data_IF_221405230821
#
_entry.id   IF_221405230821
#
_cell.length_a   1.000
_cell.length_b   1.000
_cell.length_c   1.000
_cell.angle_alpha   90.00
_cell.angle_beta   90.00
_cell.angle_gamma   90.00
#
_symmetry.space_group_name_H-M   'P 1'
#
loop_
_entity.id
_entity.type
_entity.pdbx_description
1 polymer ?
#
# COMPACT_ATOMS: atom_id res chain seq x y z
N UNK A 1 5.41 0.35 -0.19
CA UNK A 1 5.93 0.33 0.99
C UNK A 1 4.54 1.14 2.19
N UNK A 2 3.85 1.53 1.27
CA UNK A 2 2.90 2.10 2.07
C UNK A 2 1.95 1.83 3.39
N UNK A 3 1.90 0.12 3.21
CA UNK A 3 1.76 -0.78 4.49
C UNK A 3 2.29 -0.72 5.86
N UNK A 4 3.76 0.01 5.44
CA UNK A 4 4.84 -0.16 7.07
C UNK A 4 5.59 1.31 7.41
N UNK A 5 5.58 1.88 5.94
CA UNK A 5 5.91 3.46 6.03
C UNK A 5 7.54 3.32 6.64
N UNK A 6 8.12 2.52 6.41
CA UNK A 6 9.44 2.14 7.10
C UNK A 6 10.65 1.67 6.58
N UNK A 7 12.14 2.59 6.15
CA UNK A 7 12.64 2.45 5.42
C UNK A 7 13.51 0.99 5.28
N UNK A 8 13.43 0.59 7.09
CA UNK A 8 14.33 -0.45 7.47
C UNK A 8 13.66 -1.85 6.76
N UNK A 9 12.38 -1.61 6.76
CA UNK A 9 11.16 -3.28 6.04
C UNK A 9 11.85 -2.62 4.86
N UNK A 10 11.46 -1.70 4.36
CA UNK A 10 12.00 -1.65 2.54
C UNK A 10 13.14 -1.81 2.21
N UNK A 11 14.46 -1.91 2.71
CA UNK A 11 15.59 -2.27 2.90
C UNK A 11 15.56 -3.86 2.85
N UNK A 12 14.84 -4.29 3.87
CA UNK A 12 15.14 -5.92 3.69
C UNK A 12 14.28 -6.75 2.87
N UNK A 13 13.61 -6.14 1.90
CA UNK A 13 12.22 -6.27 1.01
C UNK A 13 13.33 -6.21 -0.46
N UNK A 14 13.75 -5.11 -0.73
CA UNK A 14 15.24 -4.72 -1.51
C UNK A 14 15.90 -5.50 -1.63
N UNK A 15 16.67 -6.64 -0.48
CA UNK A 15 17.48 -7.09 -0.26
C UNK A 15 17.13 -8.74 -0.62
N UNK A 16 15.94 -8.86 -0.65
CA UNK A 16 15.20 -10.62 -0.70
C UNK A 16 15.80 -10.63 -1.69
N UNK A 17 15.99 -12.07 -2.12
CA UNK A 17 16.18 -13.37 -3.36
C UNK A 17 14.84 -12.50 -4.18
N UNK A 18 15.04 -12.38 -4.96
CA UNK A 18 13.94 -12.02 -6.20
C UNK A 18 13.46 -11.15 -6.29
N UNK A 19 13.54 -9.89 -5.56
CA UNK A 19 12.85 -8.74 -5.58
C UNK A 19 13.94 -8.20 -6.78
N UNK A 20 13.54 -7.64 -7.50
CA UNK A 20 13.62 -6.86 -8.74
C UNK A 20 13.03 -5.26 -8.96
N UNK A 21 13.27 -4.10 -8.89
CA UNK A 21 13.10 -2.62 -9.06
C UNK A 21 12.82 -2.09 -7.78
N UNK A 22 12.23 -1.24 -7.37
CA UNK A 22 12.08 0.08 -6.40
C UNK A 22 10.85 -0.32 -5.55
N UNK A 23 10.72 0.95 -4.48
CA UNK A 23 9.63 0.89 -4.19
C UNK A 23 8.37 1.36 -4.61
N UNK A 24 7.01 1.48 -4.53
CA UNK A 24 5.71 1.99 -4.80
C UNK A 24 5.16 3.14 -3.65
N UNK A 25 4.87 4.23 -3.23
CA UNK A 25 4.77 5.04 -2.47
C UNK A 25 3.26 4.96 -3.21
N UNK A 26 2.91 6.20 -1.73
CA UNK A 26 1.62 6.65 -2.10
C UNK A 26 1.49 8.25 -2.84
N UNK A 27 2.21 8.76 -1.54
CA UNK A 27 2.83 10.43 -1.90
C UNK A 27 3.90 10.56 -2.56
N UNK A 28 4.42 12.08 -2.83
CA UNK A 28 5.54 12.71 -2.79
C UNK A 28 6.12 12.47 -1.74
N UNK A 29 5.62 13.22 -0.28
CA UNK A 29 6.14 13.50 1.02
C UNK A 29 6.85 11.96 1.46
N UNK A 30 6.34 10.82 0.79
CA UNK A 30 7.05 9.57 1.03
C UNK A 30 8.04 8.86 0.33
N UNK A 31 7.93 9.68 -0.76
CA UNK A 31 8.73 9.41 -2.15
C UNK A 31 10.46 10.21 -1.95
N UNK A 32 10.07 11.22 -1.14
CA UNK A 32 10.98 11.96 -0.22
C UNK A 32 11.85 11.49 0.78
N UNK A 33 11.06 10.33 1.70
CA UNK A 33 11.71 9.71 2.74
C UNK A 33 12.89 8.92 2.50
N UNK A 34 11.92 8.26 1.07
CA UNK A 34 12.69 6.67 1.09
C UNK A 34 13.61 6.84 -0.03
N UNK A 35 13.58 7.78 -0.77
CA UNK A 35 14.95 8.43 -1.29
C UNK A 35 16.02 8.88 -0.42
N UNK A 36 15.60 9.56 0.21
CA UNK A 36 16.81 10.10 1.43
C UNK A 36 17.41 9.26 2.13
N UNK A 37 16.61 7.86 2.21
CA UNK A 37 16.91 6.41 2.92
C UNK A 37 17.73 5.36 1.45
N UNK A 38 17.70 5.86 0.69
CA UNK A 38 19.14 5.04 -0.41
C UNK A 38 17.89 4.30 -1.49
N UNK A 39 16.73 4.60 -1.58
CA UNK A 39 15.82 3.76 -2.65
C UNK A 39 16.09 4.58 -3.89
N UNK A 40 16.40 3.85 -4.97
CA UNK A 40 17.16 4.28 -5.91
C UNK A 40 15.77 4.32 -7.41
N UNK A 41 14.90 3.41 -7.28
CA UNK A 41 13.56 3.70 -8.06
C UNK A 41 12.55 4.01 -7.28
N UNK A 42 11.52 4.66 -7.32
CA UNK A 42 10.16 5.05 -6.76
C UNK A 42 9.41 4.88 -7.81
N UNK A 43 8.14 4.41 -7.48
CA UNK A 43 6.78 4.70 -8.22
C UNK A 43 5.54 5.69 -7.48
N UNK A 44 5.48 7.01 -8.00
CA UNK A 44 4.31 7.37 -6.76
C UNK A 44 3.10 7.01 -7.72
N UNK A 45 2.01 6.37 -6.52
CA UNK A 45 0.91 5.94 -7.27
C UNK A 45 -0.17 6.73 -7.12
N UNK A 46 -0.27 8.09 -6.51
CA UNK A 46 -1.16 9.11 -6.81
C UNK A 46 -1.10 9.82 -7.91
N UNK A 47 -1.74 10.46 -8.68
CA UNK A 47 -1.83 11.21 -9.36
C UNK A 47 -0.95 12.70 -8.93
N UNK A 48 -0.56 13.28 -9.37
CA UNK A 48 0.25 14.43 -9.47
C UNK A 48 -0.51 15.31 -10.06
N UNK A 49 -1.07 16.60 -9.65
CA UNK A 49 -2.16 17.52 -10.17
C UNK A 49 -1.59 18.45 -9.19
N UNK A 50 -0.79 19.21 -9.30
CA UNK A 50 -0.57 20.21 -8.20
C UNK A 50 0.87 20.59 -8.46
N UNK A 51 1.52 22.29 -8.88
CA UNK A 51 2.50 22.37 -9.05
C UNK A 51 3.58 22.18 -8.69
N UNK A 52 3.17 22.11 -6.89
CA UNK A 52 3.67 22.20 -6.06
C UNK A 52 4.02 20.61 -5.64
N UNK A 53 3.32 19.90 -5.76
CA UNK A 53 3.48 18.23 -5.63
C UNK A 53 4.71 17.86 -7.10
N UNK A 54 4.47 18.25 -7.98
CA UNK A 54 5.24 17.36 -8.70
C UNK A 54 6.15 18.39 -9.21
N UNK A 55 6.80 19.67 -8.74
CA UNK A 55 8.42 20.34 -8.30
C UNK A 55 9.04 19.70 -7.42
N UNK A 56 8.46 19.14 -6.18
CA UNK A 56 8.67 18.14 -5.26
C UNK A 56 9.39 16.78 -5.81
N UNK A 57 8.33 16.04 -6.84
CA UNK A 57 8.61 14.90 -7.33
C UNK A 57 9.78 15.07 -8.18
N UNK A 58 9.95 16.22 -8.44
CA UNK A 58 10.72 16.43 -9.65
C UNK A 58 12.03 16.76 -8.51
N UNK A 59 12.03 17.50 -7.91
CA UNK A 59 13.33 16.95 -6.85
C UNK A 59 13.79 15.85 -6.22
N UNK A 60 13.05 15.17 -6.15
CA UNK A 60 13.09 13.46 -5.77
C UNK A 60 14.35 13.09 -7.04
N UNK A 61 13.51 13.42 -8.59
CA UNK A 61 13.97 12.55 -9.73
C UNK A 61 15.07 13.12 -10.07
N UNK A 62 15.97 14.28 -9.44
CA UNK A 62 17.04 14.75 -9.56
C UNK A 62 18.48 13.60 -8.44
N UNK A 63 17.88 12.84 -8.37
CA UNK A 63 18.62 11.82 -6.70
C UNK A 63 18.27 10.44 -7.26
N UNK A 64 17.19 9.90 -8.11
CA UNK A 64 16.55 8.95 -8.58
C UNK A 64 15.87 8.52 -9.16
N UNK A 65 15.78 7.54 -9.75
CA UNK A 65 14.51 7.15 -10.74
C UNK A 65 13.20 7.43 -10.09
N UNK A 66 12.35 8.19 -10.50
CA UNK A 66 11.22 8.51 -10.09
C UNK A 66 10.20 8.17 -11.30
N UNK A 67 8.96 7.27 -10.98
CA UNK A 67 7.78 7.06 -12.34
C UNK A 67 6.49 7.80 -11.17
N UNK A 68 5.48 7.93 -12.32
CA UNK A 68 4.75 8.59 -11.59
C UNK A 68 3.40 7.94 -12.45
N UNK A 69 1.97 8.28 -11.51
CA UNK A 69 0.81 7.31 -12.84
C UNK A 69 0.27 8.72 -13.27
N UNK A 70 -0.25 8.40 -14.80
CA UNK A 70 -1.02 9.31 -15.55
C UNK A 70 -2.36 8.82 -15.82
N UNK A 71 -3.09 9.76 -16.09
CA UNK A 71 -4.39 9.10 -16.37
C UNK A 71 -5.31 10.10 -17.51
N UNK A 72 -4.66 11.30 -17.90
CA UNK A 72 -4.97 11.58 -19.27
C UNK A 72 -4.25 12.79 -19.53
N UNK A 73 -4.11 13.14 -20.91
CA UNK A 73 -3.39 13.94 -21.54
C UNK A 73 -2.90 15.34 -20.84
N UNK A 74 -4.23 15.94 -20.03
CA UNK A 74 -3.63 16.87 -19.38
C UNK A 74 -3.07 17.31 -18.31
N UNK A 75 -2.64 16.03 -17.32
CA UNK A 75 -2.42 15.62 -16.03
C UNK A 75 -0.67 15.61 -17.16
N UNK A 76 -0.32 14.44 -17.96
CA UNK A 76 0.81 14.29 -18.65
C UNK A 76 1.68 16.00 -19.11
N UNK A 77 0.63 16.50 -19.84
CA UNK A 77 1.06 17.96 -20.29
C UNK A 77 1.90 18.88 -19.03
N UNK A 78 0.68 18.94 -18.22
CA UNK A 78 1.05 19.43 -16.63
C UNK A 78 2.73 19.05 -16.33
N UNK A 79 2.99 17.79 -16.19
CA UNK A 79 4.42 16.88 -15.98
C UNK A 79 5.16 17.00 -16.60
N UNK A 80 4.98 17.12 -18.15
CA UNK A 80 6.12 17.73 -19.29
C UNK A 80 6.35 19.00 -18.75
N UNK A 81 5.74 19.69 -18.61
CA UNK A 81 6.17 21.55 -18.45
C UNK A 81 7.23 21.44 -17.56
N UNK A 82 6.65 20.92 -16.28
CA UNK A 82 7.28 21.26 -15.16
C UNK A 82 8.79 20.15 -15.06
N UNK A 83 8.48 19.34 -15.24
CA UNK A 83 9.46 18.65 -15.28
C UNK A 83 11.44 19.35 -16.58
N UNK A 84 10.54 19.45 -17.49
CA UNK A 84 10.91 19.97 -18.72
C UNK A 84 11.77 21.42 -17.77
N UNK A 85 10.66 22.27 -17.38
CA UNK A 85 11.39 23.26 -16.19
C UNK A 85 12.28 22.68 -15.44
N UNK A 86 12.03 22.12 -14.55
CA UNK A 86 13.67 21.74 -13.65
C UNK A 86 14.44 20.82 -14.16
N UNK A 87 14.19 20.64 -15.92
CA UNK A 87 15.38 19.86 -16.00
C UNK A 87 15.55 18.27 -15.58
N UNK A 88 14.77 17.70 -15.49
CA UNK A 88 14.59 16.44 -14.79
C UNK A 88 13.60 15.47 -16.01
N UNK A 89 13.57 14.17 -15.93
CA UNK A 89 13.01 13.27 -16.31
C UNK A 89 12.44 12.52 -15.72
N UNK A 90 10.61 12.67 -15.85
CA UNK A 90 10.09 11.35 -15.48
C UNK A 90 9.34 10.09 -16.20
N UNK A 91 9.53 8.79 -15.47
CA UNK A 91 9.14 7.73 -15.72
C UNK A 91 7.83 8.18 -15.76
N UNK A 92 6.80 7.48 -16.38
CA UNK A 92 5.54 7.69 -16.96
C UNK A 92 4.76 6.31 -16.97
N UNK A 93 3.67 5.52 -16.05
CA UNK A 93 2.92 4.77 -16.43
C UNK A 93 1.98 5.12 -16.39
N UNK A 94 1.15 4.78 -17.41
CA UNK A 94 -0.25 5.31 -17.67
C UNK A 94 -1.78 4.13 -17.49
N UNK A 95 -2.31 4.99 -15.96
CA UNK A 95 -2.97 3.84 -15.71
C UNK A 95 -4.53 3.72 -16.41
N UNK A 96 -4.90 2.08 -16.59
CA UNK A 96 -5.21 1.77 -17.49
C UNK A 96 -6.63 1.09 -16.38
N UNK A 97 -7.81 1.69 -16.35
CA UNK A 97 -9.19 1.97 -15.47
C UNK A 97 -9.25 -0.02 -15.17
N UNK A 98 -9.30 0.11 -14.17
CA UNK A 98 -9.80 -1.87 -13.80
C UNK A 98 -11.29 -1.49 -13.96
N UNK A 99 -11.91 -3.23 -13.67
CA UNK A 99 -13.48 -2.83 -14.02
C UNK A 99 -13.76 -2.66 -12.22
N UNK A 100 -14.91 -1.48 -12.56
CA UNK A 100 -15.33 -1.34 -11.52
C UNK A 100 -14.96 0.29 -10.85
N UNK A 101 -13.33 0.23 -11.15
CA UNK A 101 -12.32 1.30 -10.91
C UNK A 101 -13.00 2.59 -11.51
N UNK A 102 -12.81 4.04 -10.74
CA UNK A 102 -13.24 5.06 -11.21
C UNK A 102 -11.91 6.03 -12.01
N UNK A 103 -10.75 5.26 -12.12
CA UNK A 103 -9.67 6.14 -12.49
C UNK A 103 -8.92 5.76 -13.42
N UNK A 104 -7.79 6.03 -14.67
CA UNK A 104 -7.58 5.67 -15.93
C UNK A 104 -8.51 5.35 -16.90
N UNK A 105 -7.46 5.31 -17.84
CA UNK A 105 -7.66 4.75 -19.51
C UNK A 105 -9.02 4.26 -19.72
N UNK A 106 -10.32 4.27 -20.04
CA UNK A 106 -11.61 3.38 -19.90
C UNK A 106 -11.43 2.42 -20.45
N UNK A 107 -10.71 2.67 -21.82
CA UNK A 107 -10.92 1.30 -23.34
C UNK A 107 -9.20 1.33 -23.46
N UNK A 108 -9.02 0.12 -23.81
CA UNK A 108 -7.07 -0.07 -25.16
C UNK A 108 -7.38 1.10 -25.87
N UNK A 109 -7.69 2.03 -26.47
CA UNK A 109 -7.93 2.93 -27.44
C UNK A 109 -7.65 4.21 -26.85
N UNK A 110 -8.36 4.12 -25.70
CA UNK A 110 -7.84 5.35 -24.70
C UNK A 110 -6.76 4.97 -23.90
N UNK A 111 -5.94 4.15 -23.20
CA UNK A 111 -4.90 3.97 -23.39
C UNK A 111 -3.70 4.15 -24.40
N UNK A 112 -3.70 3.79 -25.73
CA UNK A 112 -3.11 4.00 -26.81
C UNK A 112 -3.11 5.40 -27.04
N UNK A 113 -3.91 6.12 -27.07
CA UNK A 113 -4.34 7.95 -27.31
C UNK A 113 -3.38 8.63 -26.50
N UNK A 114 -3.76 7.70 -24.56
CA UNK A 114 -2.74 8.50 -23.15
C UNK A 114 -1.28 8.41 -24.20
N UNK A 115 -0.62 6.98 -24.36
CA UNK A 115 0.43 6.88 -24.69
C UNK A 115 1.55 7.39 -25.76
N UNK A 116 0.68 7.54 -27.00
CA UNK A 116 0.88 8.44 -27.86
C UNK A 116 1.42 9.62 -27.07
N UNK A 117 0.21 10.43 -26.91
CA UNK A 117 0.35 11.85 -26.64
C UNK A 117 1.52 11.73 -25.54
N UNK A 118 1.75 10.94 -24.48
CA UNK A 118 3.18 10.96 -23.57
C UNK A 118 4.78 11.10 -24.27
N UNK A 119 4.41 10.53 -25.86
CA UNK A 119 5.90 10.14 -26.52
C UNK A 119 6.31 11.31 -27.43
N UNK A 120 5.36 12.33 -27.50
CA UNK A 120 5.11 13.42 -28.06
C UNK A 120 5.47 14.96 -26.87
N UNK A 121 6.32 14.75 -25.80
CA UNK A 121 6.09 15.44 -24.53
C UNK A 121 7.90 15.41 -24.10
N UNK A 122 8.43 16.42 -23.92
CA UNK A 122 9.37 16.67 -23.89
C UNK A 122 9.52 16.11 -22.36
N UNK A 123 10.66 15.81 -21.32
CA UNK A 123 10.60 15.74 -19.67
C UNK A 123 9.97 14.63 -19.21
N UNK A 124 9.14 13.44 -20.17
CA UNK A 124 8.49 12.83 -19.82
C UNK A 124 9.24 11.64 -20.23
N UNK A 125 9.44 10.14 -19.52
CA UNK A 125 9.50 8.88 -20.13
C UNK A 125 8.51 7.93 -20.34
N UNK A 126 8.03 7.48 -21.40
CA UNK A 126 6.86 6.12 -21.15
C UNK A 126 7.46 4.72 -21.44
N UNK A 127 7.08 4.80 -19.81
CA UNK A 127 7.65 3.02 -19.36
C UNK A 127 6.61 1.76 -19.50
N UNK A 128 5.19 2.32 -19.83
CA UNK A 128 4.15 0.86 -19.83
C UNK A 128 3.10 1.31 -19.38
N UNK A 129 2.20 0.86 -18.52
CA UNK A 129 0.96 0.37 -17.89
C UNK A 129 0.52 0.09 -16.89
N UNK A 130 -0.06 0.28 -16.16
CA UNK A 130 -0.06 0.24 -14.46
C UNK A 130 -1.93 0.07 -14.59
N UNK A 131 -2.07 -0.65 -13.63
CA UNK A 131 -3.67 -0.84 -13.17
C UNK A 131 -3.31 -1.39 -11.60
N UNK A 132 -4.54 -0.55 -11.15
CA UNK A 132 -4.82 -0.85 -9.70
C UNK A 132 -5.67 -1.92 -9.52
N UNK A 133 -5.58 -2.81 -8.93
CA UNK A 133 -7.45 -4.57 -8.22
C UNK A 133 -7.40 -3.54 -7.12
N UNK A 134 -8.86 -3.13 -7.28
CA UNK A 134 -10.02 -2.96 -6.24
C UNK A 134 -9.38 -4.30 -5.31
N UNK A 135 -10.44 -3.96 -4.31
CA UNK A 135 -10.59 -5.34 -3.32
C UNK A 135 -11.91 -6.08 -3.97
N UNK A 136 -12.02 -7.59 -3.69
CA UNK A 136 -13.35 -8.07 -4.76
C UNK A 136 -14.32 -8.08 -4.23
N UNK A 137 -14.96 -7.32 -5.31
CA UNK A 137 -16.63 -7.25 -4.96
C UNK A 137 -17.04 -8.14 -5.13
N UNK A 138 -18.04 -8.51 -4.49
CA UNK A 138 -18.87 -10.13 -4.33
C UNK A 138 -18.96 -10.27 -6.62
N UNK A 139 -18.76 -9.43 -7.20
CA UNK A 139 -18.92 -9.47 -8.99
C UNK A 139 -17.61 -9.55 -9.35
N UNK A 140 -17.02 -10.08 -9.06
CA UNK A 140 -15.43 -10.86 -9.15
C UNK A 140 -14.95 -11.45 -10.55
N UNK A 141 -15.99 -10.79 -11.76
CA UNK A 141 -15.70 -11.46 -13.07
C UNK A 141 -14.93 -10.21 -13.53
N UNK A 142 -14.38 -9.13 -12.78
CA UNK A 142 -13.58 -8.53 -13.54
C UNK A 142 -12.27 -8.56 -13.68
N UNK A 143 -11.86 -9.18 -14.45
CA UNK A 143 -10.23 -8.95 -14.77
C UNK A 143 -9.26 -7.94 -14.89
N UNK A 144 -9.20 -7.02 -13.82
CA UNK A 144 -7.68 -6.34 -14.57
C UNK A 144 -6.61 -6.92 -15.00
N UNK A 145 -6.24 -7.48 -14.75
CA UNK A 145 -5.03 -8.30 -15.81
C UNK A 145 -5.43 -8.31 -17.14
N UNK A 146 -6.52 -8.38 -16.86
CA UNK A 146 -6.80 -9.05 -18.90
C UNK A 146 -7.21 -7.61 -19.57
N UNK A 147 -7.87 -6.95 -18.80
CA UNK A 147 -8.36 -5.45 -19.61
C UNK A 147 -7.05 -4.64 -19.19
N UNK A 148 -6.01 -4.90 -18.56
CA UNK A 148 -4.57 -4.55 -18.67
C UNK A 148 -4.08 -5.48 -20.13
N UNK A 149 -3.70 -6.09 -20.41
CA UNK A 149 -3.03 -6.68 -21.09
C UNK A 149 -3.83 -6.62 -22.88
N UNK A 150 -5.17 -5.97 -22.84
CA UNK A 150 -5.74 -6.13 -24.02
C UNK A 150 -4.81 -4.87 -24.35
N UNK A 151 -4.80 -3.74 -23.43
CA UNK A 151 -4.25 -2.66 -23.50
C UNK A 151 -2.49 -2.30 -24.17
N UNK A 152 -2.21 -3.08 -23.37
CA UNK A 152 -0.54 -3.89 -23.67
C UNK A 152 -0.72 -4.27 -25.09
N UNK A 153 -1.69 -4.91 -25.73
CA UNK A 153 -1.67 -5.73 -27.05
C UNK A 153 -2.18 -4.23 -28.28
N UNK A 154 -3.00 -3.43 -27.69
CA UNK A 154 -3.26 -2.44 -28.60
C UNK A 154 -2.06 -1.40 -28.89
N UNK A 155 -1.29 -1.18 -28.10
CA UNK A 155 -0.07 -0.75 -28.19
C UNK A 155 1.26 -1.39 -28.67
N UNK A 156 1.46 -2.72 -28.70
CA UNK A 156 2.16 -3.51 -29.03
C UNK A 156 2.09 -3.23 -30.57
N UNK A 157 0.85 -3.45 -30.94
CA UNK A 157 0.15 -3.41 -32.54
C UNK A 157 0.78 -2.09 -32.91
N UNK A 158 0.29 -1.15 -32.20
CA UNK A 158 0.85 -0.07 -32.96
C UNK A 158 2.02 0.40 -32.73
N UNK A 159 3.35 -0.46 -32.53
CA UNK A 159 4.97 -0.56 -32.36
C UNK A 159 5.09 0.48 -31.38
N UNK A 160 3.88 0.77 -30.18
CA UNK A 160 4.69 1.53 -29.06
C UNK A 160 5.24 0.31 -27.99
N UNK A 161 6.56 0.75 -27.64
CA UNK A 161 7.06 -0.73 -27.00
C UNK A 161 6.36 -0.26 -25.10
N UNK A 162 6.42 -1.52 -24.61
CA UNK A 162 5.48 -1.62 -23.18
C UNK A 162 6.39 -1.90 -22.25
N UNK A 163 7.63 -1.98 -21.29
CA UNK A 163 8.51 -2.72 -21.02
C UNK A 163 7.90 -2.89 -19.54
N UNK A 164 6.95 -2.10 -19.04
CA UNK A 164 6.27 -2.18 -18.11
C UNK A 164 5.09 -2.73 -17.78
N UNK A 165 4.37 -3.32 -17.74
CA UNK A 165 3.13 -4.18 -17.16
C UNK A 165 2.72 -4.27 -15.90
N UNK A 166 2.51 -3.10 -15.04
CA UNK A 166 2.31 -3.18 -13.47
C UNK A 166 1.01 -3.56 -13.00
N UNK A 167 0.46 -4.33 -11.94
CA UNK A 167 -0.71 -3.86 -11.15
C UNK A 167 -0.09 -4.09 -9.85
N UNK A 168 -0.97 -3.56 -8.67
CA UNK A 168 -0.89 -3.86 -7.67
C UNK A 168 -1.59 -4.93 -7.35
N UNK A 169 -0.76 -5.93 -6.50
CA UNK A 169 -1.13 -7.10 -6.17
C UNK A 169 -2.42 -7.04 -5.14
N UNK A 170 -3.18 -7.90 -5.67
CA UNK A 170 -4.25 -8.81 -5.07
C UNK A 170 -4.32 -9.95 -4.70
N UNK A 171 -5.68 -10.35 -4.25
CA UNK A 171 -5.05 -12.19 -4.59
C UNK A 171 -5.09 -12.80 -5.44
N UNK A 172 -5.43 -12.67 -6.69
CA UNK A 172 -5.62 -12.99 -8.14
C UNK A 172 -3.83 -13.44 -8.32
N UNK A 173 -3.21 -12.46 -8.26
CA UNK A 173 -1.83 -12.67 -8.64
C UNK A 173 -1.16 -13.33 -7.64
N UNK A 174 -1.56 -13.35 -5.94
CA UNK A 174 -0.72 -14.42 -5.26
C UNK A 174 -1.06 -15.87 -5.67
N UNK A 175 -1.97 -16.10 -6.02
CA UNK A 175 -2.93 -17.27 -6.14
C UNK A 175 -2.57 -17.81 -7.99
N UNK A 176 -2.51 -17.06 -8.43
CA UNK A 176 -2.00 -17.47 -10.00
C UNK A 176 -0.76 -17.67 -10.29
N UNK A 177 0.47 -17.03 -9.61
CA UNK A 177 1.70 -17.17 -9.71
C UNK A 177 2.23 -16.20 -11.24
N UNK A 178 1.54 -15.45 -11.56
CA UNK A 178 1.56 -14.11 -12.22
C UNK A 178 1.07 -14.79 -13.49
N UNK A 179 0.43 -13.87 -14.26
CA UNK A 179 -0.03 -13.80 -15.71
C UNK A 179 0.83 -13.98 -16.77
N UNK A 180 0.58 -14.13 -17.46
CA UNK A 180 1.74 -14.35 -18.60
C UNK A 180 1.73 -12.66 -19.63
N UNK A 181 2.44 -12.13 -19.36
CA UNK A 181 2.62 -10.32 -19.75
C UNK A 181 2.69 -9.19 -18.81
N UNK A 182 1.96 -9.29 -17.79
CA UNK A 182 2.36 -8.87 -16.21
C UNK A 182 4.24 -9.21 -16.10
N UNK A 183 4.62 -8.08 -15.99
CA UNK A 183 6.19 -7.74 -15.76
C UNK A 183 6.79 -7.31 -14.58
N UNK A 184 5.40 -6.44 -13.76
CA UNK A 184 5.46 -6.05 -12.59
C UNK A 184 4.37 -6.32 -11.53
N UNK A 185 4.79 -6.52 -10.09
CA UNK A 185 3.71 -6.88 -9.58
C UNK A 185 3.62 -5.98 -8.24
N UNK A 186 3.02 -4.43 -7.68
CA UNK A 186 3.60 -4.06 -6.37
C UNK A 186 2.87 -4.77 -5.55
N UNK A 187 3.48 -5.08 -4.58
CA UNK A 187 2.63 -5.76 -3.58
C UNK A 187 3.91 -5.62 -2.03
N UNK A 188 2.71 -5.26 -0.61
CA UNK A 188 3.12 -4.75 0.29
C UNK A 188 2.61 -5.18 2.09
N UNK A 189 1.39 -5.28 1.78
CA UNK A 189 0.51 -5.86 2.69
C UNK A 189 1.65 -7.06 3.45
N UNK A 190 1.91 -8.16 2.78
CA UNK A 190 2.18 -9.47 3.28
C UNK A 190 3.65 -9.61 4.36
N UNK A 191 4.29 -8.38 4.00
CA UNK A 191 5.40 -7.95 5.25
C UNK A 191 4.94 -7.68 6.88
N UNK A 192 3.44 -7.14 6.76
CA UNK A 192 3.04 -7.19 8.16
C UNK A 192 1.26 -8.11 7.97
N UNK A 193 0.45 -8.03 7.68
CA UNK A 193 -0.52 -8.52 7.18
C UNK A 193 -1.38 -7.86 8.17
N UNK A 194 -2.23 -7.78 7.78
CA UNK A 194 -4.03 -7.70 8.56
C UNK A 194 -5.06 -8.39 8.72
N UNK A 195 -6.45 -8.39 9.38
CA UNK A 195 -7.46 -9.15 9.38
C UNK A 195 -8.33 -8.93 8.08
N UNK A 196 -7.77 -7.99 6.85
CA UNK A 196 -8.92 -7.95 5.85
C UNK A 196 -8.07 -8.32 4.84
N UNK A 197 -6.54 -8.89 5.12
CA UNK A 197 -5.65 -9.34 3.78
C UNK A 197 -5.89 -10.67 3.90
N UNK A 198 -5.26 -11.22 5.13
CA UNK A 198 -5.51 -12.56 5.65
C UNK A 198 -6.83 -13.49 5.72
N UNK A 199 -7.84 -12.98 4.97
CA UNK A 199 -9.39 -13.60 4.71
C UNK A 199 -9.15 -14.24 3.51
N UNK A 200 -8.41 -13.32 2.84
CA UNK A 200 -7.93 -13.72 0.71
C UNK A 200 -6.66 -14.97 1.08
N UNK A 201 -5.73 -14.22 2.03
CA UNK A 201 -4.24 -15.15 2.02
C UNK A 201 -4.09 -16.03 3.68
N UNK A 202 -4.58 -16.83 3.22
CA UNK A 202 -4.59 -17.67 4.34
C UNK A 202 -3.33 -18.50 4.51
N UNK A 203 -1.91 -18.58 3.79
CA UNK A 203 -1.49 -18.87 3.42
C UNK A 203 0.20 -17.69 4.45
N UNK A 204 -0.44 -16.40 4.60
CA UNK A 204 0.49 -15.58 5.42
C UNK A 204 -0.12 -15.56 6.99
N UNK A 205 0.42 -14.59 7.21
CA UNK A 205 0.91 -14.72 9.47
C UNK A 205 0.96 -13.35 9.24
N UNK A 206 0.13 -12.83 10.58
CA UNK A 206 -0.19 -11.92 11.07
C UNK A 206 2.01 -11.60 11.94
N UNK A 207 2.26 -10.63 11.09
CA UNK A 207 3.67 -10.40 11.80
C UNK A 207 4.00 -9.59 12.54
N UNK A 208 3.04 -8.15 12.33
CA UNK A 208 2.34 -7.29 13.39
C UNK A 208 1.17 -6.67 14.54
N UNK A 209 1.38 -6.42 15.69
CA UNK A 209 0.00 -6.69 16.49
C UNK A 209 0.70 -5.31 17.09
N UNK A 210 -0.61 -4.87 17.81
CA UNK A 210 -0.70 -4.14 18.61
C UNK A 210 -0.78 -4.48 20.31
N UNK A 211 0.24 -4.28 21.07
CA UNK A 211 -0.25 -4.67 22.41
C UNK A 211 -0.74 -3.52 23.09
N UNK A 212 -1.69 -4.50 24.22
CA UNK A 212 -2.98 -3.55 24.41
C UNK A 212 -2.66 -4.28 26.74
N UNK A 213 -3.53 -3.03 27.11
CA UNK A 213 -3.44 -4.06 28.61
C UNK A 213 -4.95 -3.70 29.22
N UNK A 214 -5.53 -4.22 29.77
CA UNK A 214 -6.54 -4.56 30.37
C UNK A 214 -6.25 -3.57 31.71
N UNK A 215 -7.36 -2.49 31.49
CA UNK A 215 -7.51 -1.79 32.36
C UNK A 215 -8.19 -1.40 33.52
N UNK A 216 -9.57 -2.31 33.25
CA UNK A 216 -10.84 -2.70 34.09
C UNK A 216 -11.30 -3.79 33.85
N UNK A 217 -12.12 -4.58 34.98
CA UNK A 217 -12.67 -5.60 34.20
C UNK A 217 -14.24 -5.17 35.57
N UNK A 218 -15.06 -4.57 35.16
CA UNK A 218 -15.95 -4.44 36.20
C UNK A 218 -17.24 -5.33 36.26
N UNK A 219 -17.31 -6.33 35.20
CA UNK A 219 -18.24 -7.06 35.06
C UNK A 219 -17.88 -8.54 33.94
N UNK A 220 -17.80 -9.67 34.60
CA UNK A 220 -17.60 -10.63 33.89
C UNK A 220 -17.60 -10.79 32.72
N UNK A 221 -18.24 -10.56 31.80
CA UNK A 221 -18.71 -10.62 30.35
C UNK A 221 -17.94 -8.89 29.86
N UNK A 222 -17.59 -7.97 30.39
CA UNK A 222 -17.08 -6.57 30.05
C UNK A 222 -15.51 -6.60 30.65
N UNK A 223 -14.92 -6.43 29.89
CA UNK A 223 -13.18 -5.96 30.08
C UNK A 223 -12.98 -4.13 29.62
N UNK A 224 -12.26 -3.83 29.97
CA UNK A 224 -11.53 -2.43 28.78
C UNK A 224 -10.25 -2.57 28.66
N UNK A 225 -9.68 -2.17 27.56
CA UNK A 225 -8.09 -1.70 27.32
C UNK A 225 -7.70 -0.23 27.24
N UNK A 226 -6.24 -0.12 27.66
CA UNK A 226 -5.35 1.42 26.87
C UNK A 226 -5.65 1.48 25.56
N UNK A 227 -6.53 1.08 25.00
CA UNK A 227 -6.31 1.09 23.12
C UNK A 227 -7.48 1.07 22.74
N UNK A 228 -7.89 2.90 22.25
CA UNK A 228 -8.19 3.13 21.40
C UNK A 228 -8.06 3.31 19.79
N UNK A 229 -9.09 4.57 18.92
CA UNK A 229 -8.72 4.95 17.96
C UNK A 229 -7.34 5.34 17.85
N UNK A 230 -6.79 5.53 18.04
CA UNK A 230 -5.40 6.49 18.77
C UNK A 230 -4.65 5.25 18.29
N UNK A 231 -4.35 4.06 18.59
CA UNK A 231 -3.57 3.05 18.65
C UNK A 231 -4.12 2.16 16.83
N UNK A 232 -5.39 2.45 16.52
CA UNK A 232 -5.80 1.81 15.52
C UNK A 232 -6.75 2.12 15.03
N UNK A 233 -6.81 2.16 13.44
CA UNK A 233 -7.77 2.45 12.35
C UNK A 233 -9.06 1.80 12.82
N UNK A 234 -10.34 2.06 12.58
CA UNK A 234 -11.25 1.78 12.48
C UNK A 234 -11.78 1.43 11.18
N UNK A 235 -11.79 1.92 10.54
CA UNK A 235 -12.09 2.82 8.94
C UNK A 235 -12.52 1.28 8.54
N UNK A 236 -11.92 0.24 8.10
CA UNK A 236 -12.35 -0.76 7.67
C UNK A 236 -12.95 -2.08 8.66
N UNK A 237 -13.14 -1.84 10.02
CA UNK A 237 -13.91 -2.75 10.83
C UNK A 237 -12.60 -2.79 12.60
N UNK A 238 -12.94 -3.55 13.48
CA UNK A 238 -12.30 -3.14 14.56
C UNK A 238 -11.40 -4.17 14.08
N UNK A 239 -10.30 -3.87 15.61
CA UNK A 239 -9.25 -4.87 15.21
C UNK A 239 -9.54 -6.35 15.58
N UNK A 240 -8.75 -7.36 15.77
CA UNK A 240 -9.07 -8.62 16.51
C UNK A 240 -8.69 -8.89 17.31
N UNK A 241 -8.58 -9.48 18.26
CA UNK A 241 -7.95 -10.65 19.48
C UNK A 241 -7.38 -11.41 19.24
N UNK A 242 -5.89 -11.33 19.37
CA UNK A 242 -4.99 -12.56 18.76
C UNK A 242 -5.00 -13.07 19.84
N UNK A 243 -5.43 -14.91 19.56
CA UNK A 243 -5.05 -16.22 19.93
C UNK A 243 -6.41 -16.22 21.38
N UNK A 244 -7.19 -15.27 21.80
CA UNK A 244 -8.36 -15.21 22.81
C UNK A 244 -9.21 -15.88 22.67
N UNK A 245 -9.74 -17.38 22.52
CA UNK A 245 -10.81 -17.60 22.37
C UNK A 245 -12.23 -17.44 23.93
N UNK A 246 -12.74 -16.90 22.99
CA UNK A 246 -14.13 -16.18 23.77
C UNK A 246 -14.16 -14.56 24.11
N UNK A 247 -12.95 -14.13 23.52
CA UNK A 247 -12.63 -12.93 23.71
C UNK A 247 -12.93 -12.17 22.72
N UNK A 248 -13.76 -11.01 22.29
CA UNK A 248 -13.95 -10.07 21.07
C UNK A 248 -13.86 -8.27 21.33
N UNK A 249 -13.34 -7.82 20.66
CA UNK A 249 -13.46 -6.16 20.71
C UNK A 249 -14.87 -5.89 19.77
N UNK A 250 -15.82 -5.23 21.13
CA UNK A 250 -16.87 -4.60 20.35
C UNK A 250 -17.15 -3.67 20.14
N UNK A 251 -15.86 -2.37 20.43
CA UNK A 251 -16.18 -0.83 20.31
C UNK A 251 -14.80 -0.44 20.85
N UNK A 252 -14.34 0.84 19.44
CA UNK A 252 -12.90 1.87 20.32
C UNK A 252 -13.56 3.15 20.32
N UNK A 253 -13.19 3.58 21.54
CA UNK A 253 -13.79 5.20 21.30
C UNK A 253 -11.95 5.39 21.01
N UNK A 254 -12.06 6.86 21.39
CA UNK A 254 -10.40 7.69 21.26
C UNK A 254 -9.03 6.62 21.89
N UNK A 255 -9.55 6.71 23.27
CA UNK A 255 -8.27 5.97 24.06
C UNK A 255 -8.43 4.69 24.58
N UNK A 256 -9.63 4.06 24.43
CA UNK A 256 -10.02 2.97 25.17
C UNK A 256 -10.87 1.61 24.17
N UNK A 257 -10.40 0.54 24.26
CA UNK A 257 -11.30 -0.45 23.85
C UNK A 257 -12.05 -1.48 24.40
N UNK A 258 -13.52 -1.57 24.44
CA UNK A 258 -14.69 -2.47 25.02
C UNK A 258 -14.43 -3.94 24.94
N UNK A 259 -13.88 -4.23 25.39
CA UNK A 259 -13.73 -6.04 25.40
C UNK A 259 -15.83 -6.81 25.82
N UNK A 260 -15.75 -7.71 25.01
CA UNK A 260 -16.86 -9.19 25.00
C UNK A 260 -15.84 -10.19 25.43
N UNK A 261 -16.58 -10.81 26.85
CA UNK A 261 -15.99 -12.02 27.42
C UNK A 261 -17.00 -12.72 27.52
N UNK A 262 -16.43 -14.02 26.74
CA UNK A 262 -17.49 -15.35 26.65
C UNK A 262 -16.78 -16.55 27.28
N UNK A 263 -18.08 -17.27 27.92
CA UNK A 263 -17.53 -18.82 28.66
C UNK A 263 -16.25 -18.48 29.56
N UNK A 264 -15.60 -19.23 29.45
CA UNK A 264 -14.19 -19.65 30.00
C UNK A 264 -13.42 -17.85 30.20
N UNK A 265 -13.41 -17.19 29.40
CA UNK A 265 -12.69 -15.84 28.92
C UNK A 265 -13.18 -14.66 30.48
N UNK A 266 -14.12 -15.02 30.81
CA UNK A 266 -15.19 -14.09 31.74
C UNK A 266 -14.34 -14.26 33.10
N UNK A 267 -13.51 -15.20 33.14
CA UNK A 267 -12.70 -15.65 34.76
C UNK A 267 -11.24 -15.91 34.58
N UNK A 268 -10.74 -15.61 33.06
CA UNK A 268 -9.48 -16.03 32.94
C UNK A 268 -8.13 -14.85 32.52
N UNK A 269 -9.38 -13.71 32.47
CA UNK A 269 -8.33 -12.56 32.21
C UNK A 269 -8.81 -11.23 33.32
N UNK A 270 -7.71 -10.22 33.92
CA UNK A 270 -7.55 -10.05 34.75
C UNK A 270 -6.95 -8.50 34.80
N UNK A 271 -7.35 -7.29 35.57
CA UNK A 271 -6.73 -5.81 35.71
C UNK A 271 -5.23 -6.01 35.20
N UNK A 272 -4.28 -5.84 33.99
CA UNK A 272 -2.98 -6.00 33.96
C UNK A 272 -2.40 -6.77 33.16
N UNK A 273 -3.21 -7.81 32.58
CA UNK A 273 -3.09 -8.88 31.36
C UNK A 273 -2.82 -8.23 30.48
N UNK A 274 -2.02 -8.45 29.50
CA UNK A 274 -1.87 -8.25 28.29
C UNK A 274 -2.29 -9.03 27.10
N UNK A 275 -3.20 -7.67 25.84
CA UNK A 275 -3.98 -8.75 24.67
C UNK A 275 -3.08 -8.01 23.92
N UNK A 276 -2.92 -9.35 22.59
CA UNK A 276 -2.75 -8.73 21.40
C UNK A 276 -3.55 -8.53 20.63
N UNK A 277 -4.15 -7.20 19.77
CA UNK A 277 -4.76 -6.86 18.84
C UNK A 277 -3.70 -7.28 17.44
N UNK A 278 -4.61 -7.88 16.38
CA UNK A 278 -4.25 -7.81 15.29
C UNK A 278 -5.20 -6.71 13.98
N UNK A 279 -4.29 -5.57 14.12
CA UNK A 279 -5.43 -4.48 12.87
C UNK A 279 -6.63 -4.65 12.11
N UNK A 280 -7.22 -4.38 11.55
CA UNK A 280 -8.02 -4.36 10.46
C UNK A 280 -7.31 -4.05 9.24
N UNK A 281 -6.35 -3.26 9.39
CA UNK A 281 -6.16 -2.21 8.16
C UNK A 281 -4.26 -1.77 8.83
N UNK A 282 -3.57 -2.41 8.25
CA UNK A 282 -1.97 -2.07 8.96
C UNK A 282 -1.16 -1.18 8.44
N UNK A 283 -1.70 -0.41 7.27
CA UNK A 283 -1.04 0.81 7.18
C UNK A 283 -1.66 1.78 7.64
N UNK A 284 -2.81 1.83 8.00
CA UNK A 284 -3.53 3.10 8.44
C UNK A 284 -3.32 2.73 10.18
N UNK A 285 -3.02 1.69 11.08
CA UNK A 285 -2.57 1.52 12.01
C UNK A 285 -0.96 2.15 12.33
N UNK A 286 -0.26 1.63 11.10
CA UNK A 286 1.43 2.20 11.20
C UNK A 286 1.45 3.10 11.02
N UNK A 287 0.77 4.33 10.37
CA UNK A 287 1.00 5.53 10.39
C UNK A 287 0.56 6.25 11.41
N UNK A 288 -0.22 5.62 12.67
CA UNK A 288 -0.22 6.89 13.96
C UNK A 288 1.29 6.35 14.42
N UNK A 289 2.20 5.10 14.69
CA UNK A 289 3.18 4.96 15.67
C UNK A 289 4.41 5.33 15.00
N UNK A 290 5.23 6.19 15.78
CA UNK A 290 6.79 6.69 15.89
C UNK A 290 7.67 5.42 15.43
N UNK A 291 7.59 4.11 15.68
CA UNK A 291 8.64 3.38 15.76
C UNK A 291 7.45 1.80 15.59
N UNK A 292 8.49 0.67 15.30
CA UNK A 292 7.73 -0.62 14.96
C UNK A 292 9.06 -1.68 16.07
N UNK A 293 8.49 -2.00 16.64
CA UNK A 293 9.48 -2.80 17.80
C UNK A 293 9.29 -4.27 17.46
N UNK A 294 10.89 -4.80 16.48
CA UNK A 294 11.04 -5.67 16.28
C UNK A 294 11.14 -6.62 16.86
N UNK A 295 10.40 -7.65 17.35
CA UNK A 295 10.58 -9.24 18.48
C UNK A 295 10.95 -10.47 17.07
N UNK A 296 11.99 -11.12 18.15
CA UNK A 296 11.87 -12.55 17.58
C UNK A 296 11.91 -13.22 18.79
N UNK A 297 11.52 -14.47 19.21
CA UNK A 297 11.08 -15.35 20.02
C UNK A 297 10.67 -14.78 21.80
N UNK A 298 9.96 -13.82 21.68
CA UNK A 298 9.81 -12.99 22.49
C UNK A 298 11.33 -12.06 23.72
N UNK A 299 12.32 -11.59 22.02
CA UNK A 299 13.14 -10.83 23.00
C UNK A 299 12.89 -9.35 21.47
N UNK A 300 12.86 -8.17 22.27
CA UNK A 300 13.30 -7.17 20.92
C UNK A 300 14.98 -7.10 20.70
N UNK A 301 14.63 -7.36 19.25
CA UNK A 301 15.67 -7.30 18.43
C UNK A 301 16.25 -5.92 17.61
N UNK A 302 15.13 -5.04 17.14
CA UNK A 302 14.91 -3.52 16.73
C UNK A 302 14.06 -3.00 16.73
N UNK A 303 14.21 -1.74 16.56
CA UNK A 303 13.50 -0.35 16.60
C UNK A 303 13.41 0.30 15.50
N UNK A 304 12.89 -0.10 14.12
CA UNK A 304 12.64 1.01 13.53
C UNK A 304 11.53 2.11 13.48
N UNK A 305 12.32 3.30 12.62
CA UNK A 305 11.37 4.33 12.54
C UNK A 305 10.42 3.81 11.17
N UNK A 306 9.17 4.15 11.98
CA UNK A 306 8.33 4.80 10.99
C UNK A 306 8.47 6.08 10.04
N UNK A 307 9.34 6.52 9.30
CA UNK A 307 10.23 7.49 8.96
C UNK A 307 8.95 8.43 8.08
N UNK A 308 8.32 7.48 7.11
CA UNK A 308 7.47 7.58 6.20
C UNK A 308 6.03 8.18 6.88
N UNK A 309 5.76 8.41 7.78
CA UNK A 309 3.99 8.31 8.80
C UNK A 309 3.93 9.45 8.49
N UNK A 310 2.43 10.24 8.55
CA UNK A 310 2.36 11.18 7.98
C UNK A 310 2.58 12.16 6.75
N UNK A 311 3.11 11.44 5.86
CA UNK A 311 4.03 12.18 4.79
C UNK A 311 3.14 12.18 3.38
N UNK A 312 1.49 13.12 3.77
CA UNK A 312 0.45 12.73 2.77
C UNK A 312 0.68 14.10 1.82
N UNK A 313 1.55 14.76 1.97
CA UNK A 313 1.71 15.81 1.09
C UNK A 313 2.91 15.91 0.20
#
# INVERSE_FOLDING_TARGET
VHSHLCPAIAAMQLDAPGTVGGVAVSTVGEAEVFSENGVSDILVRNLLVTKSKIVRACGVASRCSVTVIIESAANANLLSQIASESGVELGVLAQVKSPGGQIGAASAEDALALARAVLELDGLLFKGLYAESEFPSEDAGSNTTQTLLEAKAALDNSGIDVPIVSVSANEELFNSGGAEGITEVIAGAYALMDNRHTAYHSNLRHAAKILATIITHPEPEVAWLDTGQKASSIDTGLPEVDGASGVSLSRMSAEHGGLVLEGDAQNSLNVGDKVWLIPSDIGNCVNVYDFIHAAENGALEAVWDVAARGRYS
#
